data_IF_229124307148
#
_entry.id   IF_229124307148
#
_cell.length_a   1.000
_cell.length_b   1.000
_cell.length_c   1.000
_cell.angle_alpha   90.00
_cell.angle_beta   90.00
_cell.angle_gamma   90.00
#
_symmetry.space_group_name_H-M   'P 1'
#
loop_
_entity.id
_entity.type
_entity.pdbx_description
1 polymer ?
#
# COMPACT_ATOMS: atom_id res chain seq x y z
N UNK A 1 -9.68 7.88 12.56
CA UNK A 1 -9.24 6.65 12.14
C UNK A 1 -10.10 5.22 11.95
N UNK A 2 -11.28 5.72 13.21
CA UNK A 2 -12.03 4.16 13.61
C UNK A 2 -13.13 4.25 12.12
N UNK A 3 -13.53 5.22 11.23
CA UNK A 3 -14.42 5.07 10.19
C UNK A 3 -13.64 3.88 9.05
N UNK A 4 -12.23 4.33 8.89
CA UNK A 4 -11.39 3.64 7.61
C UNK A 4 -11.19 1.82 8.63
N UNK A 5 -11.25 1.59 9.46
CA UNK A 5 -11.18 0.32 9.91
C UNK A 5 -12.30 -0.49 9.74
N UNK A 6 -13.57 -0.03 9.95
CA UNK A 6 -14.96 0.32 9.84
C UNK A 6 -15.26 -0.23 8.10
N UNK A 7 -14.59 0.10 7.33
CA UNK A 7 -14.85 0.34 5.79
C UNK A 7 -14.97 -0.83 4.91
N UNK A 8 -14.63 -2.20 6.04
CA UNK A 8 -14.85 -3.39 4.92
C UNK A 8 -13.42 -3.99 4.39
N UNK A 9 -12.57 -3.73 4.22
CA UNK A 9 -11.20 -3.62 2.93
C UNK A 9 -10.71 -5.09 3.44
N UNK A 10 -10.30 -5.29 2.42
CA UNK A 10 -9.88 -6.92 2.18
C UNK A 10 -8.61 -6.87 3.96
N UNK A 11 -9.57 -7.97 4.16
CA UNK A 11 -8.05 -8.57 5.83
C UNK A 11 -6.74 -9.62 4.77
N UNK A 12 -5.94 -8.75 5.09
CA UNK A 12 -4.26 -9.43 5.17
C UNK A 12 -4.59 -10.98 5.84
N UNK A 13 -4.43 -11.79 4.73
CA UNK A 13 -4.05 -13.00 5.65
C UNK A 13 -2.57 -13.76 5.56
N UNK A 14 -2.07 -14.64 6.80
CA UNK A 14 -1.08 -14.89 6.37
C UNK A 14 -1.14 -16.63 5.19
N UNK A 15 -0.13 -17.25 5.88
CA UNK A 15 -0.20 -18.62 5.02
C UNK A 15 -0.66 -19.90 5.60
N UNK A 16 -1.09 -19.52 7.05
CA UNK A 16 -2.46 -20.26 7.70
C UNK A 16 -3.84 -19.80 8.13
N UNK A 17 -3.91 -18.50 7.04
CA UNK A 17 -5.05 -17.70 7.34
C UNK A 17 -5.15 -17.53 8.19
N UNK A 18 -4.56 -17.16 8.93
CA UNK A 18 -4.60 -15.96 10.05
C UNK A 18 -4.24 -14.66 9.86
N UNK A 19 -4.97 -13.53 10.65
CA UNK A 19 -4.97 -12.01 10.59
C UNK A 19 -3.26 -12.12 10.39
N UNK A 20 -2.16 -10.92 9.07
CA UNK A 20 -1.06 -10.87 9.04
C UNK A 20 -1.10 -9.81 10.61
N UNK A 21 0.02 -10.01 11.32
CA UNK A 21 0.66 -9.13 12.61
C UNK A 21 0.73 -7.97 11.99
N UNK A 22 0.00 -6.60 12.43
CA UNK A 22 -0.25 -5.18 12.48
C UNK A 22 1.13 -4.41 13.21
N UNK A 23 2.28 -4.06 13.07
CA UNK A 23 3.45 -3.38 13.32
C UNK A 23 3.61 -1.76 13.41
N UNK A 24 3.50 -1.04 14.29
CA UNK A 24 3.13 0.17 14.03
C UNK A 24 4.78 0.92 13.30
N UNK A 25 4.40 1.34 12.10
CA UNK A 25 5.42 2.03 11.44
C UNK A 25 6.19 3.26 12.86
N UNK A 26 6.20 3.30 13.55
CA UNK A 26 6.66 3.94 14.35
C UNK A 26 7.76 3.41 15.50
N UNK A 27 7.24 2.05 15.69
CA UNK A 27 8.22 1.16 16.66
C UNK A 27 9.44 1.14 15.81
N UNK A 28 11.07 1.42 16.44
CA UNK A 28 12.22 0.59 16.00
C UNK A 28 12.16 -0.62 15.45
N UNK A 29 12.19 -1.10 14.22
CA UNK A 29 12.19 -2.41 13.65
C UNK A 29 13.97 -2.74 13.90
N UNK A 30 14.37 -3.91 14.78
CA UNK A 30 16.04 -4.16 14.01
C UNK A 30 15.83 -5.44 13.21
N UNK A 31 16.64 -4.91 12.25
CA UNK A 31 17.24 -5.71 11.64
C UNK A 31 17.93 -6.82 11.11
N UNK A 32 17.83 -8.18 11.82
CA UNK A 32 18.88 -8.85 11.76
C UNK A 32 19.18 -9.68 10.42
N UNK A 33 20.21 -9.49 9.95
CA UNK A 33 20.76 -9.93 8.36
C UNK A 33 21.18 -11.43 8.28
N UNK A 34 21.48 -11.78 9.61
CA UNK A 34 21.66 -13.57 9.76
C UNK A 34 20.68 -14.28 10.07
N UNK A 35 19.82 -13.40 10.81
CA UNK A 35 18.60 -14.31 10.84
C UNK A 35 17.66 -14.73 9.66
N UNK A 36 17.45 -13.15 8.38
CA UNK A 36 16.83 -13.00 7.67
C UNK A 36 17.50 -14.16 6.30
N UNK A 37 18.58 -14.26 6.37
CA UNK A 37 19.39 -15.25 5.25
C UNK A 37 19.49 -16.87 5.72
N UNK A 38 18.98 -17.21 7.27
CA UNK A 38 18.63 -18.25 7.54
C UNK A 38 17.49 -18.92 7.53
N UNK A 39 16.77 -17.89 6.98
CA UNK A 39 15.10 -18.60 7.31
C UNK A 39 14.58 -19.54 5.93
N UNK A 40 14.14 -20.51 6.33
CA UNK A 40 13.62 -21.62 6.24
C UNK A 40 12.64 -21.87 4.92
N UNK A 41 11.90 -21.17 4.99
CA UNK A 41 10.95 -20.46 3.95
C UNK A 41 10.79 -19.40 2.32
N UNK A 42 11.93 -18.92 2.39
CA UNK A 42 12.86 -18.53 1.31
C UNK A 42 12.09 -18.11 0.19
N UNK A 43 11.23 -17.75 0.41
CA UNK A 43 9.83 -17.22 -0.54
C UNK A 43 8.98 -15.85 0.28
N UNK A 44 8.87 -14.61 -0.26
CA UNK A 44 8.45 -13.38 0.79
C UNK A 44 7.13 -13.03 -0.37
N UNK A 45 5.87 -12.70 0.53
CA UNK A 45 4.60 -12.65 -0.16
C UNK A 45 4.84 -11.11 0.28
N UNK A 46 4.61 -10.26 -0.52
CA UNK A 46 4.51 -8.49 -0.72
C UNK A 46 3.13 -8.06 -0.89
N UNK A 47 2.30 -7.50 -0.15
CA UNK A 47 0.88 -6.82 -0.07
C UNK A 47 1.48 -5.21 0.06
N UNK A 48 0.98 -4.77 -1.26
CA UNK A 48 0.42 -3.50 -1.50
C UNK A 48 -0.73 -2.62 -1.28
N UNK A 49 -1.57 -2.23 0.21
CA UNK A 49 -2.84 -1.53 -0.15
C UNK A 49 -2.91 -1.11 0.04
N UNK A 50 -3.85 -0.10 -1.52
CA UNK A 50 -4.39 1.19 -1.32
C UNK A 50 -6.12 1.69 -1.10
N UNK A 51 -6.14 2.31 0.50
CA UNK A 51 -7.04 2.41 1.20
C UNK A 51 -7.96 3.29 0.82
N UNK A 52 -7.17 4.48 1.24
CA UNK A 52 -8.13 5.65 0.96
C UNK A 52 -6.88 7.22 0.62
N UNK A 53 -7.24 8.57 -0.23
CA UNK A 53 -6.74 9.61 -0.48
C UNK A 53 -6.73 10.40 0.42
N UNK A 54 -6.38 11.24 0.85
CA UNK A 54 -6.47 12.57 2.12
C UNK A 54 -5.90 13.89 1.14
N UNK A 55 -5.91 14.52 1.70
CA UNK A 55 -5.38 16.16 0.99
C UNK A 55 -5.41 17.18 2.12
N UNK A 56 -4.19 18.22 2.19
CA UNK A 56 -4.32 18.77 3.68
C UNK A 56 -5.10 20.02 3.10
N UNK A 57 -6.06 20.52 4.23
CA UNK A 57 -7.00 21.33 3.57
C UNK A 57 -6.50 23.14 3.13
N UNK A 58 -5.30 23.07 3.35
CA UNK A 58 -4.42 23.97 3.02
C UNK A 58 -4.54 24.49 0.99
N UNK A 59 -4.33 23.10 0.95
CA UNK A 59 -4.33 22.81 -0.62
C UNK A 59 -5.83 22.66 -1.61
N UNK A 60 -6.66 23.06 -0.51
CA UNK A 60 -8.13 22.98 -1.53
C UNK A 60 -8.93 24.97 -2.24
N UNK A 61 -7.43 25.38 -1.35
CA UNK A 61 -7.64 27.08 -2.61
C UNK A 61 -7.64 26.67 -4.09
N UNK A 62 -8.37 26.20 -4.40
CA UNK A 62 -8.79 26.65 -5.76
C UNK A 62 -8.97 25.14 -6.77
N UNK A 63 -8.54 23.84 -6.43
CA UNK A 63 -8.88 22.78 -7.43
C UNK A 63 -9.65 22.01 -6.26
N UNK A 64 -10.51 21.57 -7.77
CA UNK A 64 -11.36 20.67 -7.68
C UNK A 64 -10.74 19.09 -6.81
N UNK A 65 -11.78 18.38 -6.50
CA UNK A 65 -11.28 17.12 -5.64
C UNK A 65 -11.05 16.43 -7.10
N UNK A 66 -10.01 15.31 -7.60
CA UNK A 66 -10.38 14.76 -8.46
C UNK A 66 -11.41 13.58 -8.59
N UNK A 67 -11.41 13.27 -9.45
CA UNK A 67 -12.60 11.89 -9.68
C UNK A 67 -12.44 10.31 -9.52
N UNK A 68 -11.10 10.47 -10.09
CA UNK A 68 -10.18 9.49 -10.05
C UNK A 68 -9.14 9.66 -10.02
N UNK A 69 -7.89 8.38 -9.44
CA UNK A 69 -6.29 8.84 -9.09
C UNK A 69 -6.05 7.32 -9.89
N UNK A 70 -5.02 7.54 -10.49
CA UNK A 70 -3.79 6.21 -9.86
C UNK A 70 -2.94 5.96 -9.47
N UNK A 71 -1.94 5.19 -9.60
CA UNK A 71 -0.70 5.26 -8.40
C UNK A 71 0.31 4.35 -9.06
N UNK A 72 1.20 5.19 -9.50
CA UNK A 72 2.54 4.79 -10.01
C UNK A 72 3.47 3.98 -9.13
N UNK A 73 4.46 3.30 -9.22
CA UNK A 73 5.86 3.04 -8.28
C UNK A 73 6.84 1.97 -9.05
N UNK A 74 8.13 1.83 -8.54
CA UNK A 74 8.44 0.42 -8.85
C UNK A 74 9.30 0.13 -7.52
N UNK A 75 8.72 -1.34 -7.70
CA UNK A 75 8.70 -2.18 -6.17
C UNK A 75 10.10 -3.14 -6.87
N UNK A 76 11.07 -2.54 -5.90
CA UNK A 76 12.52 -3.85 -5.86
C UNK A 76 12.72 -4.02 -7.89
N UNK A 77 13.07 -5.45 -8.06
CA UNK A 77 13.39 -5.40 -9.59
C UNK A 77 12.41 -5.92 -10.13
N UNK A 78 11.14 -5.90 -10.21
CA UNK A 78 9.55 -5.71 -10.53
C UNK A 78 10.02 -4.37 -11.71
N UNK A 79 8.92 -4.61 -12.82
CA UNK A 79 8.88 -3.50 -13.45
C UNK A 79 7.57 -2.46 -13.17
N UNK A 80 8.20 -1.05 -13.54
CA UNK A 80 7.42 -0.40 -12.78
C UNK A 80 5.80 -0.45 -12.89
N UNK A 81 5.03 -0.65 -11.83
CA UNK A 81 3.97 -0.83 -11.44
C UNK A 81 2.46 0.44 -12.00
N UNK A 82 1.65 0.36 -12.95
CA UNK A 82 0.63 1.40 -12.55
C UNK A 82 -0.94 0.80 -12.48
N UNK A 83 -1.22 1.04 -11.27
CA UNK A 83 -2.55 0.70 -11.05
C UNK A 83 -3.74 1.09 -11.91
N UNK A 84 -4.78 0.25 -11.97
CA UNK A 84 -6.12 0.90 -12.57
C UNK A 84 -6.56 1.96 -11.90
N UNK A 85 -7.61 2.79 -12.76
CA UNK A 85 -7.98 3.75 -12.40
C UNK A 85 -8.94 3.65 -10.50
N UNK A 86 -8.79 4.48 -10.21
CA UNK A 86 -9.69 4.28 -8.42
C UNK A 86 -10.54 5.49 -8.18
N UNK A 87 -11.90 5.47 -7.84
CA UNK A 87 -12.46 6.28 -7.75
C UNK A 87 -12.32 6.92 -6.12
N UNK A 88 -12.93 7.95 -6.15
CA UNK A 88 -12.86 8.93 -4.72
C UNK A 88 -13.91 8.75 -4.27
N UNK A 89 -14.76 7.40 -3.07
CA UNK A 89 -16.17 8.50 -2.21
C UNK A 89 -15.27 8.14 -1.39
N UNK A 90 -16.40 9.75 -1.06
CA UNK A 90 -16.93 10.86 0.16
C UNK A 90 -16.63 10.23 1.21
N UNK A 91 -16.14 10.08 2.15
CA UNK A 91 -16.84 9.14 3.55
C UNK A 91 -17.54 9.91 4.39
N UNK A 92 -18.38 9.91 4.48
CA UNK A 92 -19.47 11.24 4.82
C UNK A 92 -19.36 10.93 6.61
N UNK A 93 -19.10 12.20 7.25
CA UNK A 93 -18.87 12.35 8.60
C UNK A 93 -19.98 13.04 8.91
N UNK A 94 -20.62 11.73 9.20
CA UNK A 94 -22.37 12.46 9.94
C UNK A 94 -22.10 13.57 10.52
N UNK A 95 -22.67 15.05 9.82
CA UNK A 95 -23.44 15.96 10.17
C UNK A 95 -22.67 17.02 11.07
N UNK A 96 -21.02 16.70 11.01
CA UNK A 96 -20.31 17.72 11.52
C UNK A 96 -19.40 18.31 10.54
N UNK A 97 -19.40 19.76 10.61
CA UNK A 97 -18.89 21.08 10.13
C UNK A 97 -17.18 20.54 10.42
N UNK A 98 -16.69 19.42 10.71
CA UNK A 98 -15.31 19.42 11.43
C UNK A 98 -13.91 20.07 10.14
N UNK A 99 -12.98 20.86 10.43
CA UNK A 99 -11.79 20.92 9.99
C UNK A 99 -10.93 20.03 10.47
N UNK A 100 -10.96 19.48 9.06
CA UNK A 100 -9.67 18.69 9.48
C UNK A 100 -9.35 17.43 7.80
N UNK A 101 -8.62 17.75 6.88
CA UNK A 101 -8.32 16.52 5.60
C UNK A 101 -10.06 16.13 5.82
N UNK A 102 -10.47 16.24 4.46
CA UNK A 102 -11.65 15.17 3.33
C UNK A 102 -10.68 13.87 3.55
N UNK A 103 -11.34 12.79 3.92
CA UNK A 103 -10.76 11.59 3.57
C UNK A 103 -11.65 10.65 2.34
N UNK A 104 -11.41 10.08 1.62
CA UNK A 104 -12.00 9.94 0.47
C UNK A 104 -11.02 7.59 0.60
N UNK A 105 -12.19 6.79 0.36
CA UNK A 105 -12.34 5.69 0.05
C UNK A 105 -12.14 5.29 -1.69
N UNK A 106 -10.90 4.81 -1.71
CA UNK A 106 -10.86 4.35 -2.67
C UNK A 106 -10.93 3.00 -3.06
N UNK A 107 -12.06 3.39 -4.51
CA UNK A 107 -12.86 1.83 -5.57
C UNK A 107 -12.19 1.87 -6.48
N UNK A 108 -11.96 0.57 -7.17
CA UNK A 108 -11.31 0.29 -8.12
C UNK A 108 -12.95 0.31 -9.37
N UNK A 109 -12.20 0.91 -10.24
CA UNK A 109 -13.22 1.44 -11.40
C UNK A 109 -13.60 0.29 -12.19
N UNK A 110 -14.58 -0.22 -13.07
CA UNK A 110 -14.85 -1.71 -13.37
C UNK A 110 -13.70 -1.37 -14.63
N UNK A 111 -13.92 -2.15 -15.50
CA UNK A 111 -13.36 -1.84 -17.18
C UNK A 111 -14.74 -1.72 -18.03
N UNK A 112 -15.74 -1.24 -17.81
CA UNK A 112 -16.63 -0.84 -18.54
C UNK A 112 -16.55 0.39 -18.10
N UNK A 113 -15.76 1.17 -17.38
CA UNK A 113 -16.09 2.30 -16.85
C UNK A 113 -16.82 2.70 -15.83
N UNK A 114 -18.06 1.74 -15.22
CA UNK A 114 -19.13 1.34 -14.43
C UNK A 114 -18.43 1.89 -13.40
N UNK A 115 -18.56 2.53 -12.24
CA UNK A 115 -18.24 2.47 -11.18
C UNK A 115 -19.68 1.43 -10.42
N UNK A 116 -18.72 0.83 -10.15
CA UNK A 116 -19.50 -0.67 -9.04
C UNK A 116 -18.97 -0.18 -7.75
N UNK A 117 -19.79 -0.47 -7.17
CA UNK A 117 -20.04 -0.36 -5.20
C UNK A 117 -18.81 -1.61 -5.45
N UNK A 118 -17.68 -2.03 -6.07
CA UNK A 118 -16.78 -3.15 -5.57
C UNK A 118 -16.60 -2.99 -3.94
N UNK A 119 -15.46 -4.29 -3.71
CA UNK A 119 -15.09 -4.19 -2.67
C UNK A 119 -13.74 -2.60 -2.38
N UNK A 120 -14.03 -2.32 -1.09
CA UNK A 120 -13.19 -1.23 -0.99
C UNK A 120 -11.93 -1.29 -1.08
N UNK A 121 -10.75 -0.35 -1.23
CA UNK A 121 -9.27 -0.25 -1.72
C UNK A 121 -8.93 -1.37 -2.74
N UNK A 122 -7.50 -1.07 -2.97
CA UNK A 122 -7.06 -2.19 -4.36
C UNK A 122 -5.58 -2.33 -3.69
N UNK A 123 -5.62 -3.67 -4.21
CA UNK A 123 -4.00 -4.70 -3.78
C UNK A 123 -3.21 -4.87 -4.85
N UNK A 124 -2.08 -4.87 -4.60
CA UNK A 124 -1.41 -5.48 -5.11
C UNK A 124 -0.33 -6.48 -4.37
N UNK A 125 0.02 -7.55 -5.15
CA UNK A 125 0.83 -8.82 -4.60
C UNK A 125 2.37 -9.02 -5.26
N UNK A 126 2.74 -9.26 -4.95
CA UNK A 126 4.32 -9.15 -5.22
C UNK A 126 4.90 -10.72 -4.87
N UNK A 127 5.25 -11.69 -5.22
CA UNK A 127 5.51 -13.00 -5.25
C UNK A 127 6.95 -13.00 -5.35
N UNK A 128 7.36 -12.99 -4.46
CA UNK A 128 9.55 -13.14 -4.38
C UNK A 128 10.29 -13.99 -4.14
N UNK A 129 9.57 -15.41 -4.80
CA UNK A 129 10.73 -16.55 -4.91
C UNK A 129 12.09 -16.51 -5.08
N UNK A 130 12.17 -17.91 -5.03
CA UNK A 130 13.95 -18.32 -5.27
C UNK A 130 13.72 -18.54 -6.88
N UNK A 131 12.69 -18.32 -7.77
CA UNK A 131 12.91 -18.34 -9.20
C UNK A 131 13.00 -16.83 -9.71
N UNK A 132 12.72 -16.04 -8.85
CA UNK A 132 12.87 -14.57 -9.04
C UNK A 132 14.07 -13.96 -9.07
N UNK A 133 14.66 -14.96 -7.51
CA UNK A 133 15.73 -13.84 -7.42
C UNK A 133 17.26 -14.84 -7.60
N UNK A 134 18.10 -14.03 -8.39
CA UNK A 134 19.32 -15.27 -8.75
C UNK A 134 19.91 -15.42 -7.41
N UNK A 135 20.97 -16.44 -7.52
CA UNK A 135 21.64 -17.08 -6.07
C UNK A 135 22.39 -15.36 -5.57
N UNK A 136 22.45 -15.53 -4.37
CA UNK A 136 22.85 -14.50 -3.68
C UNK A 136 22.26 -12.89 -3.88
N UNK A 137 21.28 -12.75 -4.36
CA UNK A 137 20.21 -11.93 -4.21
C UNK A 137 19.42 -11.21 -3.12
N UNK A 138 18.97 -12.49 -2.44
CA UNK A 138 18.39 -12.51 -0.80
C UNK A 138 19.24 -11.89 0.04
N UNK A 139 20.39 -12.04 0.16
CA UNK A 139 20.97 -10.44 0.90
C UNK A 139 20.54 -9.04 0.39
N UNK A 140 20.50 -8.77 -0.87
CA UNK A 140 20.69 -7.53 -1.34
C UNK A 140 18.97 -7.25 -1.35
N UNK A 141 17.91 -8.23 -1.68
CA UNK A 141 16.71 -8.06 -1.62
C UNK A 141 16.08 -7.82 0.32
N UNK A 142 16.50 -8.45 0.76
CA UNK A 142 16.43 -8.07 2.40
C UNK A 142 17.06 -6.94 3.10
N UNK A 143 18.14 -6.64 2.42
CA UNK A 143 18.73 -5.23 2.51
C UNK A 143 17.90 -4.15 2.38
N UNK A 144 17.63 -4.29 0.81
CA UNK A 144 16.82 -3.37 0.30
C UNK A 144 15.01 -2.85 1.02
N UNK A 145 15.16 -3.91 1.48
CA UNK A 145 13.53 -4.17 2.42
C UNK A 145 14.26 -3.04 4.10
N UNK A 146 15.06 -3.07 3.88
CA UNK A 146 15.36 -2.47 5.77
C UNK A 146 15.54 -1.20 5.48
N UNK A 147 16.60 -1.04 3.74
CA UNK A 147 16.96 0.70 4.35
C UNK A 147 16.23 1.33 2.67
N UNK A 148 15.60 0.94 2.00
CA UNK A 148 15.22 1.48 1.08
C UNK A 148 13.40 2.25 1.63
N UNK A 149 12.96 3.47 0.99
CA UNK A 149 11.87 3.76 0.43
C UNK A 149 11.12 3.63 -0.52
N UNK A 150 9.97 2.64 -0.59
CA UNK A 150 9.11 3.14 -1.67
C UNK A 150 8.79 4.44 -2.29
N UNK A 151 8.63 4.70 -2.97
CA UNK A 151 8.09 6.17 -3.86
C UNK A 151 6.89 5.87 -4.59
N UNK A 152 6.00 6.67 -4.09
CA UNK A 152 4.33 6.11 -5.08
C UNK A 152 3.89 7.32 -5.87
N UNK A 153 3.94 7.75 -6.79
CA UNK A 153 3.52 9.22 -7.60
C UNK A 153 1.58 8.94 -7.62
N UNK A 154 1.06 9.77 -7.56
CA UNK A 154 -0.22 9.77 -7.51
C UNK A 154 -0.68 10.55 -8.28
N UNK A 155 -1.43 10.19 -9.82
CA UNK A 155 -1.69 11.11 -10.62
C UNK A 155 -3.28 11.38 -11.02
N UNK A 156 -4.06 12.07 -11.27
CA UNK A 156 -5.59 12.34 -11.81
C UNK A 156 -5.57 11.84 -12.64
N UNK A 157 -6.96 11.14 -12.50
CA UNK A 157 -6.85 9.83 -13.79
C UNK A 157 -7.71 10.53 -15.03
N UNK A 158 -8.01 11.60 -15.00
CA UNK A 158 -8.83 12.43 -16.20
C UNK A 158 -8.02 12.82 -17.18
N UNK A 159 -7.13 14.19 -16.42
CA UNK A 159 -6.11 15.17 -17.01
C UNK A 159 -4.87 14.03 -16.74
N UNK A 160 -4.55 13.39 -16.04
CA UNK A 160 -2.94 12.58 -16.40
C UNK A 160 -2.17 13.64 -15.64
N UNK A 161 -2.73 14.72 -15.13
CA UNK A 161 -1.37 15.43 -14.30
C UNK A 161 -1.28 14.84 -13.15
N UNK A 162 0.29 15.03 -12.49
CA UNK A 162 0.93 14.69 -11.41
C UNK A 162 0.33 15.57 -10.06
N UNK A 163 -0.37 14.63 -9.14
CA UNK A 163 -1.43 15.30 -7.92
C UNK A 163 -0.30 15.29 -6.61
N UNK A 164 0.76 14.18 -6.68
CA UNK A 164 1.56 14.71 -5.64
C UNK A 164 2.71 12.88 -5.50
N UNK A 165 3.15 12.92 -4.57
CA UNK A 165 4.13 11.99 -4.29
C UNK A 165 3.93 11.17 -3.24
N UNK A 166 4.10 10.58 -2.35
CA UNK A 166 3.98 9.41 -1.23
C UNK A 166 5.61 8.61 -1.14
N UNK A 167 5.64 8.54 0.14
CA UNK A 167 6.99 7.49 0.59
C UNK A 167 6.52 6.47 2.09
N UNK A 168 6.82 5.35 1.10
CA UNK A 168 6.51 4.94 2.25
C UNK A 168 7.86 3.55 2.52
N UNK A 169 8.72 4.06 4.21
CA UNK A 169 9.34 3.20 4.32
C UNK A 169 9.53 1.54 4.24
N UNK A 170 10.10 1.06 3.91
CA UNK A 170 10.29 -0.49 3.35
C UNK A 170 10.67 -1.27 5.13
N UNK A 171 11.65 -0.36 6.23
CA UNK A 171 11.94 -1.31 6.76
C UNK A 171 11.06 -2.01 7.55
N UNK A 172 9.70 -1.82 7.97
CA UNK A 172 8.95 -2.12 8.83
C UNK A 172 8.13 -3.91 7.99
N UNK A 173 8.16 -4.19 7.06
CA UNK A 173 8.48 -5.50 5.96
C UNK A 173 8.76 -6.35 7.30
N UNK A 174 10.27 -6.42 7.73
CA UNK A 174 11.13 -7.52 7.78
C UNK A 174 10.51 -8.08 9.40
N UNK A 175 9.97 -7.03 10.05
CA UNK A 175 9.38 -8.45 11.08
C UNK A 175 8.12 -9.29 10.80
N UNK A 176 7.90 -9.05 9.66
CA UNK A 176 6.71 -10.17 9.68
C UNK A 176 7.42 -11.56 9.00
N UNK A 177 8.46 -11.40 8.52
CA UNK A 177 9.14 -12.42 8.19
C UNK A 177 9.74 -13.37 9.36
N UNK A 178 9.58 -12.61 11.01
CA UNK A 178 10.44 -12.92 12.04
C UNK A 178 9.04 -14.08 13.23
N UNK A 179 7.67 -14.22 12.62
CA UNK A 179 6.97 -14.33 13.18
C UNK A 179 6.06 -15.70 13.07
N UNK A 180 6.81 -16.43 12.30
CA UNK A 180 6.43 -17.68 12.12
C UNK A 180 7.88 -18.95 12.58
N UNK A 181 7.51 -18.83 14.21
CA UNK A 181 7.70 -19.90 14.72
C UNK A 181 6.37 -19.67 16.17
N UNK A 182 5.62 -21.04 15.91
CA UNK A 182 5.73 -21.91 16.38
C UNK A 182 4.93 -23.65 16.11
#
# INVERSE_FOLDING_TARGET
MVLLQSSGFPEILDANKQPAEAVNPIDPVTFNPQKEESDCLQSNEMVLQFLAFSRVAQDCRGTSWPKTVYFTFQFYRFPPATTPRLQLVQLDEAGQPSSGALTHILVPVSRDGTFDAGSPGFQLRYMVSPGFLKPGERRCFARYLAVQTLQIDVWDGDSLLLIGSAAVQMKETSHIFSVSQD
#
